data_IF_127050782735
#
_entry.id   IF_127050782735
#
_cell.length_a   1.000
_cell.length_b   1.000
_cell.length_c   1.000
_cell.angle_alpha   90.00
_cell.angle_beta   90.00
_cell.angle_gamma   90.00
#
_symmetry.space_group_name_H-M   'P 1'
#
loop_
_entity.id
_entity.type
_entity.pdbx_description
1 polymer ?
#
# COMPACT_ATOMS: atom_id res chain seq x y z
N UNK A 1 13.62 -47.60 57.72
CA UNK A 1 13.34 -47.44 56.94
C UNK A 1 13.75 -47.85 56.20
N UNK A 2 13.45 -48.98 54.76
CA UNK A 2 14.19 -49.87 54.11
C UNK A 2 14.90 -48.55 52.90
N UNK A 3 16.23 -49.39 53.06
CA UNK A 3 17.40 -48.55 52.41
C UNK A 3 17.51 -49.27 50.47
N UNK A 4 16.62 -47.99 49.66
CA UNK A 4 16.60 -48.39 48.49
C UNK A 4 18.06 -48.82 47.47
N UNK A 5 17.47 -49.68 47.17
CA UNK A 5 19.20 -50.64 46.40
C UNK A 5 18.58 -50.23 44.93
N UNK A 6 19.42 -49.91 44.20
CA UNK A 6 19.98 -49.45 42.43
C UNK A 6 21.10 -50.62 42.16
N UNK A 7 20.47 -50.93 41.00
CA UNK A 7 21.68 -51.92 40.10
C UNK A 7 22.87 -51.29 39.37
N UNK A 8 23.94 -51.36 39.98
CA UNK A 8 24.99 -50.56 39.51
C UNK A 8 25.25 -51.31 37.79
N UNK A 9 25.42 -50.37 36.78
CA UNK A 9 25.62 -51.20 35.45
C UNK A 9 27.19 -51.74 35.13
N UNK A 10 28.09 -51.36 36.25
CA UNK A 10 29.89 -51.68 36.03
C UNK A 10 29.82 -53.71 36.16
N UNK A 11 29.10 -53.65 37.41
CA UNK A 11 29.32 -54.98 38.14
C UNK A 11 27.73 -55.63 38.55
N UNK A 12 26.60 -55.23 38.27
CA UNK A 12 25.45 -55.67 37.98
C UNK A 12 24.65 -56.05 39.44
N UNK A 13 25.39 -55.73 40.49
CA UNK A 13 24.66 -56.04 41.96
C UNK A 13 24.46 -55.20 42.52
N UNK A 14 23.46 -54.80 43.41
CA UNK A 14 22.45 -54.12 43.84
C UNK A 14 22.70 -53.61 45.20
N UNK A 15 23.20 -52.04 45.08
CA UNK A 15 23.89 -51.31 45.78
C UNK A 15 23.02 -50.27 46.37
N UNK A 16 23.39 -50.08 47.65
CA UNK A 16 22.39 -48.76 48.37
C UNK A 16 22.54 -47.48 47.37
N UNK A 17 21.40 -46.90 47.46
CA UNK A 17 21.29 -45.68 46.13
C UNK A 17 22.31 -44.48 47.13
N UNK A 18 22.58 -44.37 48.27
CA UNK A 18 23.55 -43.39 48.99
C UNK A 18 24.91 -43.84 48.35
N UNK A 19 25.49 -45.10 47.94
CA UNK A 19 26.80 -45.23 47.56
C UNK A 19 26.63 -44.63 46.40
N UNK A 20 25.34 -44.44 44.86
CA UNK A 20 25.58 -44.37 43.88
C UNK A 20 26.07 -42.65 44.30
N UNK A 21 26.85 -42.71 42.96
CA UNK A 21 27.04 -41.24 42.44
C UNK A 21 26.95 -41.44 40.44
N UNK A 22 25.88 -39.83 40.40
CA UNK A 22 25.58 -39.90 39.00
C UNK A 22 26.58 -38.83 38.11
N UNK A 23 26.44 -38.41 36.99
CA UNK A 23 27.12 -37.59 36.31
C UNK A 23 26.18 -36.50 35.67
N UNK A 24 26.72 -35.30 34.97
CA UNK A 24 25.88 -34.45 34.04
C UNK A 24 25.06 -35.57 32.74
N UNK A 25 25.78 -36.66 32.26
CA UNK A 25 25.36 -37.71 31.37
C UNK A 25 24.22 -38.23 31.70
N UNK A 26 23.54 -38.27 32.90
CA UNK A 26 22.49 -39.05 33.68
C UNK A 26 22.76 -40.18 33.78
N UNK A 27 23.99 -40.94 33.78
CA UNK A 27 24.45 -42.29 34.35
C UNK A 27 25.04 -42.34 35.57
N UNK A 28 25.01 -43.29 36.25
CA UNK A 28 25.21 -43.63 38.07
C UNK A 28 25.60 -44.77 38.12
N UNK A 29 27.00 -44.50 39.22
CA UNK A 29 27.61 -46.11 39.17
C UNK A 29 27.95 -45.97 40.78
N UNK A 30 28.45 -46.71 41.35
CA UNK A 30 28.60 -47.49 43.06
C UNK A 30 30.07 -46.39 42.88
N UNK A 31 29.64 -46.27 43.95
CA UNK A 31 31.95 -45.68 44.67
C UNK A 31 32.85 -46.31 44.33
N UNK A 32 32.77 -47.71 44.64
CA UNK A 32 33.97 -48.40 43.87
C UNK A 32 33.89 -48.77 42.94
N UNK A 33 33.21 -49.08 42.29
CA UNK A 33 33.32 -49.40 40.23
C UNK A 33 33.38 -47.87 39.70
N UNK A 34 33.41 -46.67 40.41
CA UNK A 34 34.25 -45.32 39.84
C UNK A 34 35.50 -45.13 40.43
N UNK A 35 35.81 -45.45 41.30
CA UNK A 35 36.82 -45.39 41.76
C UNK A 35 37.90 -46.52 41.17
N UNK A 36 37.78 -47.51 41.39
CA UNK A 36 38.27 -48.37 39.97
C UNK A 36 38.41 -48.18 38.75
N UNK A 37 37.16 -47.78 38.12
CA UNK A 37 37.39 -47.12 36.98
C UNK A 37 38.49 -45.77 36.35
N UNK A 38 38.22 -44.70 37.85
CA UNK A 38 39.06 -43.41 37.53
C UNK A 38 40.83 -44.14 37.84
N UNK A 39 40.84 -44.93 38.90
CA UNK A 39 42.40 -45.28 39.22
C UNK A 39 43.09 -46.22 38.19
N UNK A 40 42.26 -46.80 37.50
CA UNK A 40 42.73 -47.62 36.12
C UNK A 40 43.22 -46.79 34.67
N UNK A 41 42.83 -45.19 35.00
CA UNK A 41 43.28 -44.66 34.12
C UNK A 41 44.05 -42.97 34.22
N UNK A 42 45.18 -43.37 34.80
CA UNK A 42 45.56 -41.93 35.51
C UNK A 42 45.97 -41.05 34.82
N UNK A 43 46.06 -40.53 33.29
CA UNK A 43 46.40 -40.03 32.10
C UNK A 43 45.81 -39.68 30.49
N UNK A 44 44.59 -39.84 30.85
CA UNK A 44 43.35 -39.62 29.68
C UNK A 44 41.90 -38.94 30.61
N UNK A 45 41.25 -38.53 29.66
CA UNK A 45 40.01 -37.91 30.07
C UNK A 45 39.24 -38.79 30.11
N UNK A 46 38.84 -39.18 31.77
CA UNK A 46 38.10 -40.28 31.67
C UNK A 46 36.80 -40.25 31.03
N UNK A 47 36.06 -41.03 30.66
CA UNK A 47 34.50 -41.13 29.77
C UNK A 47 33.53 -42.38 30.37
N UNK A 48 32.57 -41.47 30.68
CA UNK A 48 31.11 -42.82 31.24
C UNK A 48 31.44 -43.66 30.72
N UNK A 49 31.66 -45.21 31.46
CA UNK A 49 31.46 -46.65 30.98
C UNK A 49 30.54 -46.57 29.85
N UNK A 50 29.10 -45.93 30.17
CA UNK A 50 27.86 -46.35 29.44
C UNK A 50 27.80 -45.37 28.47
N UNK A 51 28.06 -44.01 28.35
CA UNK A 51 27.66 -43.48 27.34
C UNK A 51 29.32 -42.35 27.17
N UNK A 52 30.35 -42.60 26.88
CA UNK A 52 31.50 -42.38 26.87
C UNK A 52 32.06 -41.38 26.66
N UNK A 53 30.65 -40.19 27.25
CA UNK A 53 30.75 -38.52 27.44
C UNK A 53 32.23 -38.55 28.31
N UNK A 54 33.03 -37.50 28.30
CA UNK A 54 33.61 -37.25 28.59
C UNK A 54 33.00 -36.66 30.47
N UNK A 55 34.14 -36.78 31.96
CA UNK A 55 33.23 -37.05 32.78
C UNK A 55 34.54 -36.36 33.75
N UNK A 56 34.65 -36.05 34.71
CA UNK A 56 35.51 -35.58 35.73
C UNK A 56 35.23 -36.31 36.87
N UNK A 57 35.83 -37.04 38.48
CA UNK A 57 35.22 -37.02 39.22
C UNK A 57 35.15 -36.22 40.12
N UNK A 58 35.51 -34.86 40.20
CA UNK A 58 34.62 -34.28 41.04
C UNK A 58 33.57 -33.28 40.57
N UNK A 59 32.85 -33.41 39.23
CA UNK A 59 31.22 -33.77 38.25
C UNK A 59 30.14 -34.73 38.73
N UNK A 60 30.91 -35.56 39.83
CA UNK A 60 30.27 -37.00 40.26
C UNK A 60 29.44 -35.86 41.47
N UNK A 61 27.47 -35.97 41.49
CA UNK A 61 27.32 -36.09 42.35
C UNK A 61 26.26 -37.09 43.20
N UNK A 62 26.03 -37.11 44.57
CA UNK A 62 25.02 -38.17 44.95
C UNK A 62 23.71 -37.99 44.72
N UNK A 63 23.08 -39.12 44.80
CA UNK A 63 21.15 -38.82 44.29
C UNK A 63 20.54 -38.99 45.39
N UNK A 64 20.19 -38.04 45.61
CA UNK A 64 19.35 -37.68 46.85
C UNK A 64 17.88 -37.94 46.12
N UNK A 65 17.39 -39.41 46.20
CA UNK A 65 15.74 -39.54 45.76
C UNK A 65 15.47 -39.63 47.79
N UNK A 66 14.29 -39.20 47.81
CA UNK A 66 13.39 -38.96 49.00
C UNK A 66 12.84 -40.33 48.60
N UNK A 67 12.24 -41.46 49.13
CA UNK A 67 11.69 -42.34 49.41
C UNK A 67 10.35 -41.52 48.40
N UNK A 68 9.55 -41.38 47.80
CA UNK A 68 8.53 -41.28 47.85
C UNK A 68 7.72 -42.77 48.13
N UNK A 69 7.05 -42.73 49.41
CA UNK A 69 6.12 -44.20 49.60
C UNK A 69 5.31 -44.41 48.98
N UNK A 70 5.72 -44.94 47.77
CA UNK A 70 4.77 -45.94 46.28
C UNK A 70 3.93 -47.02 46.68
N UNK A 71 3.20 -46.88 47.64
CA UNK A 71 2.41 -48.01 48.05
C UNK A 71 1.63 -48.99 47.08
N UNK A 72 2.54 -49.56 46.11
CA UNK A 72 2.02 -50.51 44.91
C UNK A 72 3.25 -50.75 44.69
N UNK A 73 3.45 -52.30 45.17
CA UNK A 73 3.41 -53.30 45.12
C UNK A 73 3.64 -54.15 44.08
N UNK A 74 3.75 -53.96 42.77
CA UNK A 74 3.59 -54.81 41.48
C UNK A 74 4.81 -56.02 41.69
N UNK A 75 4.46 -56.85 42.12
CA UNK A 75 5.62 -57.75 42.05
C UNK A 75 5.33 -58.56 40.88
N UNK A 76 6.37 -58.33 40.16
CA UNK A 76 6.99 -59.33 39.29
C UNK A 76 8.04 -60.53 39.35
N UNK A 77 7.37 -61.58 39.50
CA UNK A 77 8.04 -62.79 40.27
C UNK A 77 8.79 -62.96 38.63
N UNK A 78 10.15 -63.22 39.17
CA UNK A 78 11.08 -63.74 38.28
C UNK A 78 11.00 -65.30 38.12
N UNK A 79 11.43 -66.16 37.50
CA UNK A 79 10.61 -67.35 37.28
C UNK A 79 12.00 -68.28 38.05
N UNK A 80 12.23 -68.83 39.23
CA UNK A 80 13.59 -70.07 39.50
C UNK A 80 13.40 -70.61 38.27
N UNK A 81 14.63 -70.94 37.64
CA UNK A 81 14.99 -72.67 36.81
C UNK A 81 15.40 -73.37 37.85
N UNK A 82 14.94 -74.48 38.02
CA UNK A 82 14.94 -75.53 39.07
C UNK A 82 16.01 -76.52 38.50
N UNK A 83 16.63 -76.51 39.60
CA UNK A 83 17.97 -77.69 38.92
C UNK A 83 17.39 -79.08 38.37
N UNK A 84 17.51 -79.72 37.20
CA UNK A 84 17.30 -81.14 37.01
C UNK A 84 17.69 -82.08 37.44
N UNK A 85 17.47 -83.34 38.10
CA UNK A 85 18.08 -84.01 38.30
C UNK A 85 18.88 -84.74 37.67
N UNK A 86 20.68 -85.34 36.94
CA UNK A 86 20.97 -85.98 36.71
C UNK A 86 20.83 -87.73 37.24
N UNK A 87 20.44 -88.25 36.26
CA UNK A 87 20.59 -89.70 36.72
C UNK A 87 21.80 -90.12 36.90
N UNK A 88 22.35 -90.87 37.87
CA UNK A 88 23.68 -91.55 38.52
C UNK A 88 23.13 -93.13 37.98
N UNK A 89 23.82 -93.46 36.79
CA UNK A 89 24.11 -94.76 36.49
C UNK A 89 25.18 -95.37 36.87
N UNK A 90 25.27 -96.34 37.83
CA UNK A 90 25.90 -97.15 38.19
C UNK A 90 26.10 -98.27 37.35
N UNK A 91 27.10 -98.51 37.26
CA UNK A 91 28.06 -99.83 35.96
C UNK A 91 28.71 -100.95 36.29
N UNK A 92 28.14 -101.10 37.75
CA UNK A 92 29.56 -102.62 38.04
C UNK A 92 28.77 -103.86 38.53
N UNK A 93 27.81 -104.04 37.59
CA UNK A 93 27.00 -105.74 37.17
C UNK A 93 26.98 -106.29 35.65
N UNK A 94 27.61 -107.14 35.91
CA UNK A 94 27.09 -107.71 34.32
C UNK A 94 26.19 -108.57 34.29
N UNK A 95 25.02 -108.08 33.93
CA UNK A 95 23.61 -108.64 33.43
C UNK A 95 23.75 -108.17 31.83
N UNK A 96 23.63 -109.12 31.43
CA UNK A 96 22.95 -109.34 29.92
C UNK A 96 22.08 -108.55 29.47
N UNK A 97 20.83 -108.18 29.83
CA UNK A 97 19.81 -107.36 29.95
C UNK A 97 20.05 -105.56 29.90
N UNK A 98 21.58 -105.04 30.62
CA UNK A 98 22.06 -103.53 30.25
C UNK A 98 21.73 -103.05 29.46
N UNK A 99 22.72 -103.76 28.16
CA UNK A 99 22.40 -103.17 26.88
C UNK A 99 20.92 -103.09 25.78
N UNK A 100 19.98 -103.69 26.70
CA UNK A 100 18.59 -103.48 26.28
C UNK A 100 18.06 -101.81 26.09
N UNK A 101 17.91 -101.77 27.48
CA UNK A 101 17.56 -100.65 28.73
C UNK A 101 18.10 -99.40 28.03
N UNK A 102 19.63 -99.60 27.88
CA UNK A 102 20.23 -98.18 27.22
C UNK A 102 20.34 -98.44 26.01
N UNK A 103 20.24 -99.51 25.26
CA UNK A 103 19.56 -99.22 23.49
C UNK A 103 18.45 -98.33 23.86
N UNK A 104 17.19 -98.78 24.35
CA UNK A 104 15.97 -97.74 24.65
C UNK A 104 15.70 -96.28 25.22
N UNK A 105 17.04 -96.05 26.44
CA UNK A 105 16.80 -94.76 26.83
C UNK A 105 17.55 -94.06 25.29
N UNK A 106 18.26 -94.90 24.73
CA UNK A 106 19.67 -93.53 23.77
C UNK A 106 18.27 -93.53 22.87
N UNK A 107 17.47 -94.43 22.22
CA UNK A 107 16.88 -94.09 21.62
C UNK A 107 15.40 -93.00 21.56
N UNK A 108 14.89 -92.86 22.83
CA UNK A 108 14.35 -92.35 23.02
C UNK A 108 15.05 -90.80 23.16
N UNK A 109 15.53 -90.60 23.94
CA UNK A 109 16.62 -89.81 23.57
C UNK A 109 17.05 -88.71 22.35
N UNK A 110 17.65 -90.05 21.39
CA UNK A 110 17.20 -89.33 20.45
C UNK A 110 16.15 -88.79 19.44
N UNK A 111 15.10 -89.60 19.42
CA UNK A 111 13.45 -89.47 19.23
C UNK A 111 13.78 -87.75 19.48
N UNK A 112 13.66 -87.31 21.30
CA UNK A 112 12.92 -86.53 21.67
C UNK A 112 14.30 -84.96 21.08
N UNK A 113 15.74 -85.18 20.66
CA UNK A 113 16.25 -84.92 20.31
C UNK A 113 15.83 -84.48 18.67
N UNK A 114 15.85 -85.12 17.83
CA UNK A 114 15.30 -84.91 16.84
C UNK A 114 13.74 -83.83 16.91
N UNK A 115 13.02 -84.27 17.71
CA UNK A 115 11.93 -83.37 17.59
C UNK A 115 12.51 -82.05 18.07
N UNK A 116 13.12 -81.51 19.00
CA UNK A 116 13.51 -80.70 19.49
C UNK A 116 14.53 -79.88 18.71
N UNK A 117 15.33 -80.37 17.58
CA UNK A 117 15.76 -79.88 16.20
C UNK A 117 14.92 -79.25 15.34
N UNK A 118 13.71 -80.09 14.84
CA UNK A 118 12.00 -80.13 14.33
C UNK A 118 11.95 -78.63 14.47
N UNK A 119 11.63 -78.60 15.78
CA UNK A 119 10.85 -77.26 16.32
C UNK A 119 11.78 -76.27 16.32
N UNK A 120 13.09 -76.34 16.54
CA UNK A 120 13.49 -74.95 16.64
C UNK A 120 14.31 -74.66 15.00
N UNK A 121 14.13 -75.69 14.65
CA UNK A 121 13.73 -75.52 12.71
C UNK A 121 12.64 -74.95 11.79
N UNK A 122 12.03 -75.32 12.57
CA UNK A 122 10.50 -74.51 12.53
C UNK A 122 10.44 -72.62 13.21
N UNK A 123 11.12 -72.68 14.06
CA UNK A 123 11.09 -71.49 14.82
C UNK A 123 11.91 -70.81 13.89
N UNK A 124 12.85 -71.05 13.59
CA UNK A 124 14.01 -70.40 12.64
C UNK A 124 13.47 -69.93 11.20
N UNK A 125 12.84 -70.55 10.90
CA UNK A 125 11.96 -70.68 9.29
C UNK A 125 10.99 -69.22 9.54
N UNK A 126 9.99 -69.34 10.72
CA UNK A 126 9.02 -68.00 10.78
C UNK A 126 9.71 -67.16 11.43
N UNK A 127 11.10 -67.26 12.01
CA UNK A 127 11.95 -65.91 12.64
C UNK A 127 12.42 -65.33 11.10
N UNK A 128 13.24 -66.35 10.15
CA UNK A 128 13.51 -65.50 9.04
C UNK A 128 12.58 -65.43 7.71
N UNK A 129 10.95 -65.76 7.83
CA UNK A 129 9.64 -65.05 7.35
C UNK A 129 9.35 -63.73 7.94
N UNK A 130 9.71 -63.71 8.88
CA UNK A 130 9.10 -62.30 9.56
C UNK A 130 9.89 -61.22 9.35
N UNK A 131 11.42 -61.95 9.02
CA UNK A 131 12.39 -60.79 9.46
C UNK A 131 12.43 -60.46 8.03
N UNK A 132 12.28 -61.19 6.85
CA UNK A 132 11.75 -60.55 5.19
C UNK A 132 10.50 -59.19 5.15
N UNK A 133 9.42 -60.16 6.36
CA UNK A 133 8.17 -59.33 6.07
C UNK A 133 8.44 -57.90 6.82
N UNK A 134 9.40 -57.26 7.91
CA UNK A 134 10.02 -56.43 8.51
C UNK A 134 10.63 -55.77 7.29
N UNK A 135 11.76 -56.76 6.92
CA UNK A 135 12.25 -55.65 5.34
C UNK A 135 11.36 -55.27 4.32
N UNK A 136 10.39 -55.77 4.01
CA UNK A 136 9.72 -54.86 3.40
C UNK A 136 8.75 -54.24 3.56
N UNK A 137 8.06 -54.35 5.02
CA UNK A 137 7.57 -52.96 5.49
C UNK A 137 8.72 -51.68 5.85
N UNK A 138 9.85 -52.10 5.84
CA UNK A 138 10.49 -51.33 6.09
C UNK A 138 10.95 -50.31 4.92
N UNK A 139 11.28 -51.13 4.00
CA UNK A 139 10.90 -50.83 2.47
C UNK A 139 9.81 -49.45 2.51
N UNK A 140 8.69 -50.36 2.75
CA UNK A 140 7.66 -49.17 2.31
C UNK A 140 7.16 -48.20 3.23
N UNK A 141 7.74 -48.03 4.32
CA UNK A 141 7.99 -47.02 4.85
C UNK A 141 9.13 -46.12 4.42
N UNK A 142 10.23 -46.63 4.13
CA UNK A 142 11.27 -45.66 3.39
C UNK A 142 10.53 -44.54 2.35
N UNK A 143 10.06 -45.39 1.28
CA UNK A 143 9.60 -44.93 0.40
C UNK A 143 8.15 -44.25 0.64
N UNK A 144 7.21 -44.20 1.11
CA UNK A 144 6.45 -43.09 2.08
C UNK A 144 7.01 -42.14 2.73
N UNK A 145 7.86 -42.20 3.44
CA UNK A 145 8.30 -40.94 3.78
C UNK A 145 9.19 -40.18 2.83
N UNK A 146 9.75 -40.67 1.55
CA UNK A 146 10.32 -40.28 1.21
C UNK A 146 9.12 -39.12 0.01
N UNK A 147 8.50 -40.03 -0.49
CA UNK A 147 6.83 -39.29 -1.34
C UNK A 147 6.68 -37.81 -0.11
N UNK A 148 6.41 -38.56 1.24
CA UNK A 148 5.63 -37.29 2.01
C UNK A 148 6.99 -36.26 2.22
N UNK A 149 7.96 -36.33 2.44
CA UNK A 149 9.12 -35.40 1.98
C UNK A 149 8.99 -34.50 1.02
N UNK A 150 9.08 -35.14 -0.57
CA UNK A 150 8.60 -34.31 -1.50
C UNK A 150 7.39 -33.62 -1.59
N UNK A 151 6.23 -33.91 -1.06
CA UNK A 151 5.18 -33.78 -0.59
C UNK A 151 5.10 -32.11 -0.32
N UNK A 152 5.99 -32.32 1.27
CA UNK A 152 6.33 -31.20 1.72
C UNK A 152 7.32 -30.10 1.46
N UNK A 153 8.01 -30.40 0.35
CA UNK A 153 8.85 -29.78 -0.51
C UNK A 153 8.30 -28.87 -1.12
N UNK A 154 7.71 -29.55 -2.37
CA UNK A 154 6.30 -29.19 -3.17
C UNK A 154 5.51 -27.64 -2.16
N UNK A 155 4.85 -27.85 -1.48
CA UNK A 155 4.18 -26.81 -0.76
C UNK A 155 4.93 -26.12 -0.08
N UNK A 156 6.14 -26.16 0.05
CA UNK A 156 7.06 -25.23 0.64
C UNK A 156 7.63 -24.60 -0.34
N UNK A 157 7.98 -24.93 -1.41
CA UNK A 157 7.86 -23.79 -2.68
C UNK A 157 6.68 -22.78 -3.27
N UNK A 158 5.07 -24.24 -3.43
CA UNK A 158 4.02 -23.29 -3.14
C UNK A 158 3.79 -22.02 -2.50
N UNK A 159 4.16 -22.01 -0.95
CA UNK A 159 4.32 -21.04 -0.22
C UNK A 159 5.30 -20.04 -0.51
N UNK A 160 6.40 -20.33 -0.76
CA UNK A 160 7.30 -19.32 -1.05
C UNK A 160 7.04 -18.21 -2.33
N UNK A 161 6.57 -19.15 -3.36
CA UNK A 161 5.79 -18.71 -4.56
C UNK A 161 4.45 -17.36 -4.30
N UNK A 162 3.91 -17.99 -3.20
CA UNK A 162 2.58 -17.21 -3.04
C UNK A 162 3.41 -15.79 -2.07
N UNK A 163 3.96 -16.32 -1.61
CA UNK A 163 4.68 -14.95 -0.24
C UNK A 163 5.12 -13.47 -1.71
N UNK A 164 6.31 -14.32 -2.75
CA UNK A 164 6.23 -13.14 -3.65
C UNK A 164 5.13 -12.75 -4.70
N UNK A 165 4.28 -13.26 -4.91
CA UNK A 165 3.22 -12.71 -5.67
C UNK A 165 2.48 -11.25 -4.65
N UNK A 166 2.44 -12.16 -3.51
CA UNK A 166 1.53 -11.49 -2.33
C UNK A 166 2.46 -9.93 -2.48
N UNK A 167 3.88 -10.21 -2.07
CA UNK A 167 4.54 -8.49 -2.18
C UNK A 167 4.71 -7.87 -3.15
N UNK A 168 4.84 -8.49 -4.62
CA UNK A 168 4.22 -7.50 -5.58
C UNK A 168 3.18 -6.98 -5.64
N UNK A 169 1.98 -7.77 -5.26
CA UNK A 169 0.75 -7.41 -5.30
C UNK A 169 1.12 -6.03 -4.06
N UNK A 170 0.98 -5.81 -3.02
CA UNK A 170 1.56 -5.10 -1.63
C UNK A 170 1.67 -4.07 -2.54
N UNK A 171 3.30 -4.27 -3.14
CA UNK A 171 3.96 -3.02 -3.95
C UNK A 171 2.87 -2.62 -5.14
N UNK A 172 2.30 -2.80 -6.08
CA UNK A 172 1.28 -2.39 -6.18
C UNK A 172 0.38 -1.55 -5.85
N UNK A 173 -0.14 -2.10 -5.26
CA UNK A 173 -1.82 -1.30 -3.81
C UNK A 173 -0.65 -0.10 -3.83
N UNK A 174 0.37 -0.10 -2.93
CA UNK A 174 1.01 1.06 -2.76
C UNK A 174 1.24 2.17 -3.58
N UNK A 175 1.84 1.29 -4.87
CA UNK A 175 2.17 2.22 -5.81
C UNK A 175 1.05 3.39 -6.61
N UNK A 176 -0.41 2.25 -6.39
CA UNK A 176 -1.44 2.87 -6.68
C UNK A 176 -2.65 4.17 -5.78
N UNK A 177 -2.11 3.67 -4.63
CA UNK A 177 -2.54 4.65 -3.40
C UNK A 177 -1.86 6.32 -3.37
N UNK A 178 -0.32 5.91 -3.66
CA UNK A 178 0.49 6.86 -4.29
C UNK A 178 0.22 7.63 -5.68
N UNK A 179 -0.44 7.19 -6.58
CA UNK A 179 -1.01 7.48 -7.59
C UNK A 179 -2.61 8.19 -7.14
N UNK A 180 -3.00 7.74 -6.47
CA UNK A 180 -4.45 8.32 -6.13
C UNK A 180 -4.34 9.44 -5.08
N UNK A 181 -3.46 9.39 -4.25
CA UNK A 181 -3.18 10.66 -3.57
C UNK A 181 -2.29 12.04 -4.21
N UNK A 182 -1.71 11.71 -5.20
CA UNK A 182 -1.26 12.61 -5.88
C UNK A 182 -2.61 13.31 -6.94
N UNK A 183 -3.13 12.56 -7.24
CA UNK A 183 -4.18 12.86 -8.74
C UNK A 183 -5.14 13.81 -7.63
N UNK A 184 -5.52 13.46 -6.35
CA UNK A 184 -6.26 14.34 -5.56
C UNK A 184 -5.93 15.48 -5.15
N UNK A 185 -4.52 15.37 -4.99
CA UNK A 185 -3.84 17.11 -4.73
C UNK A 185 -3.93 17.74 -6.05
N UNK A 186 -3.61 16.96 -7.02
CA UNK A 186 -3.74 17.91 -8.44
C UNK A 186 -5.11 18.23 -8.47
N UNK A 187 -6.23 17.19 -8.33
CA UNK A 187 -8.01 18.37 -8.40
C UNK A 187 -8.07 19.13 -7.69
N UNK A 188 -7.62 19.05 -6.88
CA UNK A 188 -7.55 20.25 -5.25
C UNK A 188 -7.10 21.78 -5.80
N UNK A 189 -5.87 21.16 -6.56
CA UNK A 189 -5.44 22.91 -7.02
C UNK A 189 -5.80 23.01 -8.17
N UNK A 190 -6.43 22.36 -8.86
CA UNK A 190 -7.18 22.86 -10.47
C UNK A 190 -8.25 23.01 -10.30
N UNK A 191 -8.85 22.40 -9.18
CA UNK A 191 -10.34 23.15 -8.57
C UNK A 191 -10.26 24.83 -8.24
N UNK A 192 -9.36 25.05 -7.52
CA UNK A 192 -8.87 26.06 -6.86
C UNK A 192 -8.26 27.03 -7.63
N UNK A 193 -7.59 27.26 -9.15
CA UNK A 193 -7.29 27.34 -10.03
C UNK A 193 -8.94 27.88 -10.47
N UNK A 194 -9.79 27.05 -11.02
CA UNK A 194 -10.95 27.53 -11.37
C UNK A 194 -11.60 28.20 -11.08
N UNK A 195 -11.74 28.47 -9.71
CA UNK A 195 -12.50 29.34 -9.00
C UNK A 195 -12.21 30.68 -9.08
N UNK A 196 -11.05 30.83 -8.82
CA UNK A 196 -9.85 31.93 -9.13
C UNK A 196 -10.50 32.41 -10.67
N UNK A 197 -10.22 31.71 -11.45
CA UNK A 197 -10.17 31.95 -12.84
C UNK A 197 -11.68 32.59 -13.28
N UNK A 198 -12.69 31.90 -12.48
CA UNK A 198 -14.16 32.54 -12.28
C UNK A 198 -14.18 33.87 -11.94
N UNK A 199 -13.75 33.67 -10.62
CA UNK A 199 -13.90 35.13 -10.36
C UNK A 199 -12.95 36.15 -10.68
N UNK A 200 -11.62 36.10 -11.65
CA UNK A 200 -12.01 37.11 -12.66
C UNK A 200 -12.37 37.21 -13.97
N UNK A 201 -12.82 36.13 -14.75
CA UNK A 201 -14.03 36.41 -15.51
C UNK A 201 -14.84 36.84 -14.83
N UNK A 202 -15.46 36.85 -14.09
CA UNK A 202 -16.76 37.49 -13.30
C UNK A 202 -16.23 39.61 -13.12
N UNK A 203 -15.23 39.75 -12.38
CA UNK A 203 -14.73 40.75 -12.26
C UNK A 203 -13.99 41.78 -13.87
N UNK A 204 -14.08 40.82 -14.76
CA UNK A 204 -13.48 41.68 -16.35
C UNK A 204 -14.88 42.01 -16.87
N UNK A 205 -15.94 41.08 -16.66
CA UNK A 205 -17.42 41.13 -16.80
C UNK A 205 -18.29 42.13 -16.54
N UNK A 206 -17.99 42.80 -14.92
CA UNK A 206 -18.26 44.10 -14.52
C UNK A 206 -17.25 45.22 -15.12
N UNK A 207 -16.46 44.88 -15.10
CA UNK A 207 -15.72 46.13 -16.15
C UNK A 207 -15.99 46.46 -17.31
N UNK A 208 -16.13 45.13 -18.07
CA UNK A 208 -16.82 45.53 -19.71
C UNK A 208 -17.99 46.48 -19.45
N UNK A 209 -18.80 46.05 -18.57
CA UNK A 209 -20.16 46.26 -18.95
C UNK A 209 -20.18 47.80 -17.85
N UNK A 210 -19.31 48.28 -17.05
CA UNK A 210 -18.99 49.60 -16.67
C UNK A 210 -18.46 50.57 -17.71
N UNK A 211 -17.55 49.74 -19.16
CA UNK A 211 -16.67 50.57 -19.80
C UNK A 211 -18.13 50.77 -20.53
N UNK A 212 -19.23 49.59 -20.66
CA UNK A 212 -19.91 49.87 -21.90
C UNK A 212 -21.09 51.00 -21.78
N UNK A 213 -21.39 51.40 -19.92
CA UNK A 213 -22.27 52.13 -19.75
C UNK A 213 -21.67 53.61 -19.67
N UNK A 214 -20.28 53.77 -19.48
CA UNK A 214 -19.71 54.84 -19.16
C UNK A 214 -19.38 55.45 -21.29
N UNK A 215 -19.62 54.73 -22.02
CA UNK A 215 -18.95 54.86 -23.68
C UNK A 215 -20.86 55.36 -23.58
N UNK A 216 -21.76 54.77 -23.44
CA UNK A 216 -23.21 55.35 -23.75
C UNK A 216 -23.29 56.49 -23.11
N UNK A 217 -23.15 56.60 -21.65
CA UNK A 217 -23.08 58.05 -21.29
C UNK A 217 -22.16 59.10 -22.16
N UNK A 218 -21.21 59.12 -22.69
CA UNK A 218 -20.14 60.01 -23.77
C UNK A 218 -21.00 60.16 -24.79
N UNK A 219 -21.39 59.21 -25.26
CA UNK A 219 -22.55 59.59 -26.57
C UNK A 219 -23.46 60.31 -26.09
N UNK A 220 -24.42 60.02 -25.35
CA UNK A 220 -25.42 60.96 -24.84
C UNK A 220 -25.09 62.38 -24.95
N UNK A 221 -23.73 62.82 -23.61
CA UNK A 221 -23.40 63.82 -23.87
C UNK A 221 -22.67 64.72 -24.34
N UNK A 222 -21.78 64.09 -25.91
CA UNK A 222 -21.70 64.71 -27.00
C UNK A 222 -22.70 64.72 -28.07
N UNK A 223 -23.93 64.04 -27.68
CA UNK A 223 -25.58 64.37 -28.59
C UNK A 223 -25.52 65.44 -28.01
N UNK A 224 -25.84 65.77 -26.43
CA UNK A 224 -26.60 66.75 -26.22
C UNK A 224 -25.76 68.06 -26.49
N UNK A 225 -24.48 68.02 -26.28
CA UNK A 225 -23.77 69.11 -26.57
C UNK A 225 -23.76 69.32 -27.98
N UNK A 226 -23.60 68.61 -29.20
CA UNK A 226 -24.15 69.03 -30.48
C UNK A 226 -25.28 69.50 -30.76
N UNK A 227 -26.57 69.18 -29.71
CA UNK A 227 -27.83 69.46 -29.76
C UNK A 227 -27.69 71.57 -29.27
N UNK A 228 -26.68 71.39 -28.50
CA UNK A 228 -26.27 73.06 -27.48
C UNK A 228 -25.64 73.91 -28.71
N UNK A 229 -25.05 73.28 -29.60
CA UNK A 229 -24.44 74.15 -30.35
C UNK A 229 -25.29 74.41 -31.78
N UNK A 230 -26.21 73.12 -31.86
CA UNK A 230 -27.23 73.37 -32.49
C UNK A 230 -28.02 74.50 -32.77
N UNK A 231 -28.36 74.81 -31.21
CA UNK A 231 -29.12 75.61 -30.62
C UNK A 231 -28.28 77.50 -30.75
N UNK A 232 -27.06 77.25 -30.48
CA UNK A 232 -26.83 78.29 -30.32
C UNK A 232 -26.48 78.97 -31.97
N UNK A 233 -26.15 77.89 -32.64
CA UNK A 233 -25.98 78.68 -34.33
C UNK A 233 -27.45 79.04 -34.25
N UNK A 234 -28.68 78.30 -34.22
CA UNK A 234 -29.58 79.11 -34.26
C UNK A 234 -29.89 80.39 -34.14
N UNK A 235 -29.64 80.81 -32.49
CA UNK A 235 -29.46 81.94 -32.28
C UNK A 235 -28.74 83.20 -32.93
N UNK A 236 -27.41 82.81 -33.18
CA UNK A 236 -26.70 83.78 -33.83
C UNK A 236 -26.80 84.00 -35.31
N UNK A 237 -27.70 82.73 -36.05
CA UNK A 237 -28.52 83.24 -36.96
C UNK A 237 -29.61 84.12 -36.81
N UNK A 238 -30.40 83.99 -36.13
CA UNK A 238 -31.50 84.75 -35.85
C UNK A 238 -31.08 86.51 -35.17
N UNK A 239 -30.08 86.38 -34.37
CA UNK A 239 -29.41 87.95 -34.46
C UNK A 239 -28.79 87.80 -35.67
N UNK A 240 -27.94 87.95 -36.52
CA UNK A 240 -27.74 88.47 -37.56
C UNK A 240 -28.81 88.78 -38.08
N UNK A 241 -29.76 88.46 -38.48
CA UNK A 241 -31.21 88.31 -39.51
C UNK A 241 -31.42 90.12 -38.92
N UNK A 242 -31.53 90.12 -37.51
CA UNK A 242 -32.17 91.47 -36.50
C UNK A 242 -30.99 92.72 -36.83
N UNK A 243 -29.89 91.97 -37.03
CA UNK A 243 -28.79 93.39 -37.16
C UNK A 243 -28.90 93.44 -38.78
N UNK A 244 -29.17 92.77 -39.38
CA UNK A 244 -29.30 92.66 -40.92
C UNK A 244 -30.39 93.64 -41.10
N UNK A 245 -31.28 93.50 -40.61
CA UNK A 245 -32.92 94.29 -40.72
C UNK A 245 -32.86 95.63 -39.74
N UNK A 246 -31.80 95.74 -38.87
CA UNK A 246 -31.37 96.99 -38.28
C UNK A 246 -30.98 98.38 -39.28
N UNK A 247 -29.47 97.40 -39.50
CA UNK A 247 -28.80 97.82 -40.83
C UNK A 247 -29.47 98.19 -42.16
N UNK A 248 -30.84 97.34 -42.34
CA UNK A 248 -31.55 98.37 -43.45
C UNK A 248 -32.38 99.59 -43.10
N UNK A 249 -32.83 99.51 -41.79
CA UNK A 249 -33.80 100.75 -41.25
C UNK A 249 -32.31 101.92 -41.36
N UNK A 250 -31.52 101.78 -40.91
CA UNK A 250 -30.64 102.54 -40.67
C UNK A 250 -30.32 103.19 -41.62
N UNK A 251 -29.80 102.69 -42.72
CA UNK A 251 -29.76 102.91 -44.23
C UNK A 251 -30.93 103.62 -44.83
N UNK A 252 -31.80 102.90 -44.82
CA UNK A 252 -33.72 103.86 -45.08
C UNK A 252 -33.62 105.19 -44.30
N UNK A 253 -33.31 105.24 -43.01
CA UNK A 253 -33.05 106.04 -42.20
C UNK A 253 -32.28 107.42 -42.56
N UNK A 254 -30.50 107.17 -42.72
CA UNK A 254 -29.85 108.24 -43.35
C UNK A 254 -30.01 108.57 -44.77
N UNK A 255 -30.94 107.57 -45.61
CA UNK A 255 -31.63 108.14 -46.79
C UNK A 255 -32.14 108.69 -46.77
N UNK A 256 -33.37 109.25 -46.06
CA UNK A 256 -34.42 110.02 -45.34
C UNK A 256 -33.78 110.99 -45.12
N UNK A 257 -33.03 110.79 -43.91
CA UNK A 257 -31.93 111.91 -43.45
C UNK A 257 -31.11 112.95 -44.45
N UNK A 258 -30.60 112.51 -45.36
CA UNK A 258 -30.28 112.84 -46.60
C UNK A 258 -31.50 113.66 -47.23
N UNK A 259 -32.26 113.04 -47.83
CA UNK A 259 -33.32 113.87 -48.29
C UNK A 259 -33.85 115.02 -47.56
N UNK A 260 -33.85 115.59 -46.02
CA UNK A 260 -34.38 116.36 -45.41
C UNK A 260 -32.89 117.22 -45.34
N UNK A 261 -31.41 116.55 -45.52
CA UNK A 261 -30.08 117.66 -45.30
C UNK A 261 -30.04 117.94 -47.08
N UNK A 262 -31.02 118.19 -47.91
CA UNK A 262 -30.97 118.64 -49.15
C UNK A 262 -31.49 120.10 -49.14
N UNK A 263 -30.46 121.45 -49.20
CA UNK A 263 -30.65 122.66 -48.68
C UNK A 263 -31.97 122.99 -49.46
N UNK A 264 -32.96 124.00 -49.28
CA UNK A 264 -33.84 124.70 -50.30
C UNK A 264 -32.86 124.92 -51.24
N UNK A 265 -32.90 124.59 -52.93
CA UNK A 265 -32.27 125.54 -53.56
C UNK A 265 -31.86 126.68 -53.16
N UNK A 266 -31.21 127.56 -53.62
CA UNK A 266 -30.39 129.03 -52.85
C UNK A 266 -30.06 129.15 -51.38
N UNK A 267 -29.40 128.49 -50.71
CA UNK A 267 -28.51 129.17 -49.56
C UNK A 267 -26.83 128.94 -49.89
N UNK A 268 -26.18 129.59 -50.69
CA UNK A 268 -24.69 129.82 -50.31
C UNK A 268 -24.58 130.42 -48.63
N UNK A 269 -23.57 129.19 -48.52
CA UNK A 269 -23.10 129.93 -46.90
C UNK A 269 -21.67 128.74 -46.68
N UNK A 270 -21.20 129.89 -46.29
CA UNK A 270 -19.66 129.75 -46.17
C UNK A 270 -19.30 129.21 -44.37
N UNK A 271 -18.77 127.82 -44.46
CA UNK A 271 -18.17 127.34 -43.05
C UNK A 271 -16.64 127.06 -43.62
N UNK A 272 -16.23 127.66 -42.76
CA UNK A 272 -14.30 127.57 -43.02
C UNK A 272 -14.54 126.17 -41.85
N UNK A 273 -13.58 125.38 -42.15
CA UNK A 273 -13.01 124.26 -41.40
C UNK A 273 -12.01 125.35 -41.11
N UNK A 274 -10.98 125.54 -39.64
CA UNK A 274 -10.01 126.13 -39.56
C UNK A 274 -8.90 124.73 -38.94
N UNK A 275 -8.38 124.33 -40.00
CA UNK A 275 -7.41 123.09 -39.72
C UNK A 275 -6.15 124.06 -39.18
N UNK A 276 -5.79 123.78 -37.48
CA UNK A 276 -4.52 124.28 -36.85
C UNK A 276 -2.99 123.47 -37.07
N UNK A 277 -2.44 124.20 -37.91
CA UNK A 277 -0.84 123.21 -38.24
C UNK A 277 -0.50 122.58 -37.02
N UNK A 278 -0.33 123.63 -36.02
CA UNK A 278 0.34 123.60 -34.88
C UNK A 278 -0.13 123.14 -33.83
N UNK A 279 -0.73 122.00 -33.69
CA UNK A 279 -0.95 121.47 -32.50
C UNK A 279 -0.43 119.93 -32.83
N UNK A 280 0.61 120.17 -31.91
CA UNK A 280 1.04 118.25 -31.74
C UNK A 280 0.61 116.94 -31.43
N UNK A 281 0.49 116.41 -32.02
CA UNK A 281 0.17 115.01 -31.96
C UNK A 281 0.52 114.78 -30.41
N UNK A 282 -0.88 115.13 -29.20
CA UNK A 282 -0.11 113.86 -28.15
C UNK A 282 -0.97 112.81 -28.73
N UNK A 283 -0.31 111.69 -29.46
CA UNK A 283 -0.29 109.80 -29.22
C UNK A 283 1.19 109.75 -28.29
N UNK A 284 0.80 110.17 -26.91
CA UNK A 284 1.99 109.23 -25.83
C UNK A 284 2.33 108.06 -26.53
N UNK A 285 3.58 107.63 -26.13
CA UNK A 285 3.96 106.26 -26.12
C UNK A 285 3.75 104.91 -25.31
N UNK A 286 2.33 105.40 -24.93
CA UNK A 286 2.32 104.45 -24.23
C UNK A 286 1.19 103.19 -24.94
N UNK A 287 1.66 102.33 -25.08
CA UNK A 287 1.48 100.82 -25.55
C UNK A 287 0.30 100.80 -24.86
N UNK A 288 -0.92 100.25 -25.46
CA UNK A 288 -1.82 99.52 -24.63
C UNK A 288 -0.97 98.41 -24.26
N UNK A 289 -1.44 98.56 -22.91
CA UNK A 289 -1.29 97.26 -22.08
C UNK A 289 -2.05 95.85 -22.40
N UNK A 290 -1.14 95.48 -23.63
CA UNK A 290 -1.34 94.11 -24.03
C UNK A 290 -0.97 92.93 -23.09
N UNK A 291 -0.93 92.82 -21.86
CA UNK A 291 -0.38 91.92 -20.87
C UNK A 291 -1.35 91.36 -20.60
N UNK A 292 -2.63 91.58 -21.10
CA UNK A 292 -4.15 90.96 -20.56
C UNK A 292 -4.29 89.54 -21.85
N UNK A 293 -3.59 90.36 -23.31
CA UNK A 293 -3.58 89.33 -24.46
C UNK A 293 -2.54 88.34 -24.09
N UNK A 294 -1.31 88.58 -23.52
CA UNK A 294 -0.71 87.55 -22.95
C UNK A 294 -0.81 86.46 -22.14
N UNK A 295 -1.85 86.79 -21.12
CA UNK A 295 -2.25 85.91 -20.11
C UNK A 295 -3.41 85.12 -21.13
N UNK A 296 -4.09 85.70 -22.01
CA UNK A 296 -5.22 84.34 -22.43
C UNK A 296 -4.77 83.28 -23.78
N UNK A 297 -3.03 84.14 -23.67
CA UNK A 297 -2.63 82.64 -24.84
C UNK A 297 -1.90 81.48 -23.93
N UNK A 298 -1.42 82.29 -22.50
CA UNK A 298 -0.65 80.85 -21.44
C UNK A 298 -2.06 80.13 -20.92
N UNK A 299 -2.74 79.65 -21.28
CA UNK A 299 -3.65 79.02 -21.19
C UNK A 299 -2.99 77.66 -21.42
N UNK A 300 -2.07 77.05 -20.95
CA UNK A 300 -1.24 75.77 -20.64
C UNK A 300 -2.09 74.79 -21.28
N UNK A 301 -2.43 73.99 -22.15
CA UNK A 301 -3.40 73.01 -22.21
C UNK A 301 -2.55 71.82 -21.02
N UNK A 302 -3.53 71.47 -20.27
CA UNK A 302 -3.31 70.42 -19.67
C UNK A 302 -2.75 68.98 -20.59
N UNK A 303 -1.35 69.01 -20.53
CA UNK A 303 -0.99 67.55 -21.15
C UNK A 303 -1.12 66.33 -20.43
N UNK A 304 -2.17 65.99 -20.98
CA UNK A 304 -2.55 64.56 -20.61
C UNK A 304 -1.39 63.94 -21.26
N UNK A 305 -0.18 63.18 -20.29
CA UNK A 305 0.93 63.05 -21.27
C UNK A 305 0.46 61.37 -20.44
N UNK A 306 -0.05 60.66 -21.09
CA UNK A 306 -0.37 59.06 -20.91
C UNK A 306 1.20 58.25 -20.79
N UNK A 307 1.78 58.14 -19.12
CA UNK A 307 2.39 57.32 -18.87
C UNK A 307 1.34 55.76 -18.33
N UNK A 308 1.40 55.20 -19.61
CA UNK A 308 1.76 53.67 -18.84
C UNK A 308 3.08 52.65 -20.62
N UNK A 309 4.10 52.96 -20.28
CA UNK A 309 5.22 52.25 -20.79
C UNK A 309 5.48 51.38 -19.55
N UNK A 310 4.96 49.84 -20.42
CA UNK A 310 5.29 48.94 -19.43
C UNK A 310 5.85 47.72 -20.71
N UNK A 311 6.52 48.04 -21.60
CA UNK A 311 7.49 47.04 -21.90
C UNK A 311 7.49 45.31 -21.53
N UNK A 312 7.30 44.69 -22.25
CA UNK A 312 7.75 43.28 -22.22
C UNK A 312 7.80 42.55 -23.35
N UNK A 313 8.52 42.41 -24.28
CA UNK A 313 8.40 41.38 -25.37
C UNK A 313 9.81 40.67 -25.00
N UNK A 314 9.75 39.11 -25.41
CA UNK A 314 10.07 38.25 -25.86
C UNK A 314 9.45 36.73 -25.62
N UNK A 315 9.48 36.39 -27.30
CA UNK A 315 10.43 35.98 -27.82
C UNK A 315 10.03 34.73 -28.82
N UNK A 316 10.24 35.40 -30.31
CA UNK A 316 9.59 33.97 -31.49
C UNK A 316 8.88 33.91 -32.05
N UNK A 317 8.21 33.81 -33.25
CA UNK A 317 7.61 33.18 -34.09
C UNK A 317 8.42 31.70 -34.49
N UNK A 318 7.01 30.75 -34.77
CA UNK A 318 7.53 29.60 -35.51
C UNK A 318 6.03 29.02 -35.79
N UNK A 319 5.72 29.39 -37.01
CA UNK A 319 4.61 28.42 -38.10
C UNK A 319 5.00 28.60 -39.14
N UNK A 320 5.31 27.43 -39.53
CA UNK A 320 5.04 26.48 -40.92
C UNK A 320 4.65 25.37 -40.80
N UNK A 321 3.39 25.15 -41.41
CA UNK A 321 2.71 24.12 -41.89
C UNK A 321 3.29 23.57 -43.20
N UNK A 322 3.09 22.41 -43.63
CA UNK A 322 3.08 21.87 -45.03
C UNK A 322 3.23 20.36 -44.99
N UNK A 323 2.26 19.97 -45.80
CA UNK A 323 1.81 18.37 -45.75
C UNK A 323 2.62 18.28 -46.98
N UNK A 324 2.52 16.40 -46.63
CA UNK A 324 2.79 15.62 -48.38
C UNK A 324 3.95 14.81 -48.81
N UNK A 325 3.51 13.78 -49.48
CA UNK A 325 5.10 12.69 -48.80
C UNK A 325 5.68 11.72 -49.58
N UNK A 326 5.86 10.99 -50.17
CA UNK A 326 6.38 9.94 -49.19
C UNK A 326 7.47 9.54 -50.06
N UNK A 327 8.83 8.56 -50.21
CA UNK A 327 9.80 7.40 -50.61
C UNK A 327 10.48 6.80 -49.71
N UNK A 328 10.29 5.89 -49.47
CA UNK A 328 11.98 4.36 -49.10
C UNK A 328 13.03 4.88 -49.84
N UNK A 329 14.03 4.26 -49.51
CA UNK A 329 15.25 3.26 -49.52
C UNK A 329 16.02 3.41 -48.33
N UNK A 330 16.67 2.19 -48.66
CA UNK A 330 17.71 1.65 -47.74
C UNK A 330 19.41 2.60 -48.35
N UNK A 331 19.98 2.67 -47.48
CA UNK A 331 21.49 2.34 -47.35
C UNK A 331 22.70 2.95 -46.15
N UNK A 332 23.09 1.96 -45.81
CA UNK A 332 23.92 1.90 -44.90
C UNK A 332 25.26 3.56 -45.27
N UNK A 333 25.67 4.19 -44.24
CA UNK A 333 27.04 4.84 -44.51
C UNK A 333 27.20 5.04 -42.93
N UNK A 334 28.34 3.91 -42.17
CA UNK A 334 29.58 4.50 -42.02
C UNK A 334 29.99 6.01 -41.83
N UNK A 335 30.14 6.63 -40.90
CA UNK A 335 31.17 8.09 -40.76
C UNK A 335 31.37 7.76 -39.02
N UNK A 336 32.87 7.91 -38.92
CA UNK A 336 33.70 8.21 -37.84
C UNK A 336 34.01 9.44 -37.27
N UNK A 337 33.88 10.20 -36.54
CA UNK A 337 34.07 11.24 -35.63
C UNK A 337 34.22 11.25 -34.34
N UNK A 338 34.92 10.72 -33.27
CA UNK A 338 36.08 11.51 -32.41
C UNK A 338 35.12 11.95 -31.31
N UNK A 339 35.64 11.44 -30.12
CA UNK A 339 36.07 12.40 -29.00
C UNK A 339 35.33 13.13 -27.74
N UNK A 340 35.04 12.85 -26.87
CA UNK A 340 34.13 13.28 -26.08
C UNK A 340 34.14 12.62 -24.46
N UNK A 341 34.81 11.57 -24.31
CA UNK A 341 35.16 10.98 -22.69
C UNK A 341 34.62 11.84 -21.69
N UNK A 342 33.22 12.36 -21.15
CA UNK A 342 33.05 12.51 -19.69
C UNK A 342 33.01 11.27 -19.44
N UNK A 343 34.04 11.06 -18.08
CA UNK A 343 33.92 10.00 -17.20
C UNK A 343 32.64 10.53 -16.44
N UNK A 344 31.80 9.38 -16.52
CA UNK A 344 30.82 9.53 -15.41
C UNK A 344 31.15 8.42 -14.57
N UNK A 345 31.67 9.00 -13.30
CA UNK A 345 32.42 8.21 -11.97
C UNK A 345 31.09 7.46 -11.57
N UNK A 346 30.97 6.35 -11.34
CA UNK A 346 29.87 5.82 -10.79
C UNK A 346 30.09 6.02 -8.87
N UNK A 347 28.88 6.54 -8.61
CA UNK A 347 28.93 6.89 -7.34
C UNK A 347 28.62 5.92 -6.00
N UNK A 348 29.22 4.60 -6.93
CA UNK A 348 28.60 3.34 -5.84
C UNK A 348 29.79 2.71 -5.22
N UNK A 349 31.29 3.37 -5.55
CA UNK A 349 32.73 2.35 -4.93
C UNK A 349 32.92 3.66 -3.55
N UNK A 350 31.81 4.14 -3.31
CA UNK A 350 32.14 4.86 -1.97
C UNK A 350 32.63 4.60 -0.85
N UNK A 351 33.75 3.85 -0.31
CA UNK A 351 33.74 3.29 0.79
C UNK A 351 33.23 4.45 2.33
N UNK A 352 31.64 3.28 2.52
CA UNK A 352 31.40 4.05 4.01
C UNK A 352 32.60 4.14 4.96
N UNK A 353 32.44 5.34 5.77
CA UNK A 353 33.30 5.15 6.89
C UNK A 353 33.70 4.39 7.93
N UNK A 354 34.75 3.59 8.07
CA UNK A 354 34.91 2.52 9.28
C UNK A 354 34.72 3.63 10.61
N UNK A 355 33.62 3.77 10.99
CA UNK A 355 33.79 3.87 12.62
C UNK A 355 32.32 3.66 12.88
N UNK A 356 32.33 2.78 14.19
CA UNK A 356 31.22 2.27 15.03
C UNK A 356 31.17 1.03 15.47
N UNK A 357 32.33 0.46 15.68
CA UNK A 357 32.54 -0.56 17.17
C UNK A 357 31.98 0.05 18.72
N UNK A 358 31.33 -1.32 19.59
CA UNK A 358 31.02 -0.69 20.52
C UNK A 358 29.59 0.06 21.05
N UNK A 359 28.82 -1.04 20.59
CA UNK A 359 27.55 -0.86 21.42
C UNK A 359 27.37 -0.72 22.76
N UNK A 360 27.11 -0.05 24.14
CA UNK A 360 27.22 -0.44 25.34
C UNK A 360 25.96 -1.26 26.04
N UNK A 361 26.20 -2.46 26.39
CA UNK A 361 25.77 -3.63 26.61
C UNK A 361 25.12 -3.00 28.08
N UNK A 362 23.74 -2.93 27.92
CA UNK A 362 22.18 -3.09 29.02
C UNK A 362 21.25 -4.29 28.93
N UNK A 363 20.84 -4.78 29.98
CA UNK A 363 20.10 -5.84 30.21
C UNK A 363 19.22 -5.85 29.93
N UNK A 364 18.46 -6.60 29.08
CA UNK A 364 16.43 -6.88 29.14
C UNK A 364 16.20 -7.45 30.38
N UNK A 365 15.45 -6.53 31.21
CA UNK A 365 14.46 -7.33 32.30
C UNK A 365 13.22 -7.24 31.18
N UNK A 366 13.03 -8.68 32.46
CA UNK A 366 12.16 -9.72 32.33
C UNK A 366 10.74 -9.57 31.97
N UNK A 367 10.46 -10.45 30.90
CA UNK A 367 8.93 -10.67 30.64
C UNK A 367 8.11 -11.32 32.16
N UNK A 368 7.18 -11.19 32.04
CA UNK A 368 6.46 -12.12 33.12
C UNK A 368 5.47 -13.25 32.62
N UNK A 369 5.57 -14.05 33.17
CA UNK A 369 5.56 -15.46 32.74
C UNK A 369 4.18 -15.78 33.83
N UNK A 370 2.71 -15.16 33.35
CA UNK A 370 1.66 -15.71 34.15
C UNK A 370 0.88 -16.92 33.28
N UNK A 371 1.43 -18.18 33.48
CA UNK A 371 0.53 -19.36 33.22
C UNK A 371 0.55 -19.52 34.26
N UNK A 372 -0.36 -19.64 35.52
CA UNK A 372 -0.85 -20.16 36.29
C UNK A 372 -2.22 -21.10 36.23
N UNK A 373 -2.41 -21.83 35.73
CA UNK A 373 -3.38 -23.16 35.60
C UNK A 373 -3.84 -23.05 37.36
N UNK A 374 -5.17 -22.60 37.91
CA UNK A 374 -5.91 -22.71 38.95
C UNK A 374 -7.19 -23.55 38.64
N UNK A 375 -7.21 -24.82 39.49
CA UNK A 375 -8.37 -25.52 39.41
C UNK A 375 -9.44 -25.06 40.01
N UNK A 376 -10.85 -25.09 39.82
CA UNK A 376 -11.73 -25.54 40.49
C UNK A 376 -12.28 -24.42 41.47
N UNK A 377 -13.61 -23.74 41.03
CA UNK A 377 -15.11 -24.11 42.30
C UNK A 377 -16.31 -22.93 41.92
N UNK A 378 -16.88 -23.58 41.42
CA UNK A 378 -18.36 -23.47 41.79
C UNK A 378 -18.60 -23.05 43.11
N UNK A 379 -19.63 -22.03 42.87
CA UNK A 379 -20.86 -21.52 44.15
C UNK A 379 -21.59 -19.94 43.04
N UNK A 380 -22.88 -20.05 43.59
CA UNK A 380 -24.23 -19.71 43.32
C UNK A 380 -24.13 -18.92 44.33
N UNK A 381 -25.39 -17.51 43.64
CA UNK A 381 -25.98 -16.87 45.00
C UNK A 381 -24.95 -15.24 44.94
N UNK A 382 -25.39 -14.21 44.40
CA UNK A 382 -26.99 -13.93 44.12
C UNK A 382 -27.25 -12.40 45.12
N UNK A 383 -28.22 -11.46 44.83
CA UNK A 383 -28.85 -10.12 45.10
C UNK A 383 -28.12 -9.20 44.54
N UNK A 384 -29.41 -8.88 43.49
CA UNK A 384 -29.92 -7.38 43.75
C UNK A 384 -29.64 -6.31 44.08
N UNK A 385 -29.87 -4.84 43.04
CA UNK A 385 -30.24 -3.63 43.19
C UNK A 385 -30.79 -2.95 41.76
N UNK A 386 -32.20 -3.00 42.40
CA UNK A 386 -32.93 -2.18 41.55
C UNK A 386 -32.39 -0.79 41.33
N UNK A 387 -32.44 0.16 40.32
CA UNK A 387 -32.77 1.45 40.34
C UNK A 387 -33.38 1.76 38.95
N UNK A 388 -34.51 2.43 38.72
CA UNK A 388 -35.33 2.80 38.26
C UNK A 388 -35.49 4.24 37.98
N UNK A 389 -36.13 4.86 36.50
CA UNK A 389 -36.40 5.92 36.16
C UNK A 389 -35.53 6.02 34.68
N UNK A 390 -35.95 6.44 33.64
CA UNK A 390 -37.11 7.48 33.36
C UNK A 390 -37.27 7.52 31.34
N UNK A 391 -37.82 7.09 31.02
CA UNK A 391 -38.42 7.56 29.67
C UNK A 391 -37.39 8.66 28.53
N UNK A 392 -37.47 7.93 27.42
CA UNK A 392 -37.54 8.91 26.22
C UNK A 392 -37.05 7.99 24.85
N UNK A 393 -38.07 7.65 24.46
CA UNK A 393 -38.25 6.84 22.58
C UNK A 393 -39.26 8.37 22.21
N UNK A 394 -39.29 8.23 20.70
CA UNK A 394 -38.97 7.59 20.00
C UNK A 394 -37.76 7.75 18.81
N UNK A 395 -37.44 7.13 17.66
CA UNK A 395 -37.60 7.02 16.52
C UNK A 395 -36.33 6.19 16.02
N UNK A 396 -37.08 4.75 15.11
CA UNK A 396 -37.86 4.99 13.97
C UNK A 396 -37.19 4.26 12.74
N UNK A 397 -36.07 3.04 13.01
CA UNK A 397 -35.60 2.96 11.66
C UNK A 397 -35.99 1.66 11.36
N UNK A 398 -36.42 1.39 9.98
CA UNK A 398 -37.26 0.51 9.65
C UNK A 398 -35.58 -1.00 8.74
N UNK A 399 -35.09 -1.79 9.42
CA UNK A 399 -34.78 -2.75 9.02
C UNK A 399 -35.51 -3.59 8.20
N UNK A 400 -35.20 -3.26 6.63
CA UNK A 400 -36.17 -4.83 5.94
C UNK A 400 -35.00 -5.42 6.10
N UNK A 401 -36.21 -7.10 6.44
CA UNK A 401 -35.77 -8.60 6.53
C UNK A 401 -35.67 -8.73 4.58
N UNK A 402 -34.95 -9.05 4.13
CA UNK A 402 -34.61 -9.91 2.85
C UNK A 402 -35.17 -11.31 3.52
N UNK A 403 -36.34 -11.41 2.79
CA UNK A 403 -36.38 -13.30 2.76
C UNK A 403 -35.93 -13.74 1.49
N UNK A 404 -34.87 -14.83 1.87
CA UNK A 404 -34.41 -15.41 0.71
C UNK A 404 -35.47 -16.60 0.29
N UNK A 405 -36.17 -17.15 -0.91
CA UNK A 405 -37.12 -17.20 -1.48
C UNK A 405 -36.34 -18.55 -2.15
N UNK A 406 -35.69 -19.44 -1.89
CA UNK A 406 -35.14 -21.40 -2.18
C UNK A 406 -36.64 -21.63 -2.87
N UNK A 407 -36.30 -21.48 -4.27
CA UNK A 407 -37.29 -22.28 -5.46
C UNK A 407 -36.62 -23.74 -5.27
N UNK A 408 -37.22 -24.34 -4.69
CA UNK A 408 -37.13 -26.11 -5.18
C UNK A 408 -37.44 -26.50 -6.77
N UNK A 409 -36.81 -26.75 -7.62
CA UNK A 409 -37.65 -27.57 -8.71
C UNK A 409 -37.49 -28.94 -9.33
N UNK A 410 -37.72 -29.71 -8.56
CA UNK A 410 -38.38 -30.85 -8.99
C UNK A 410 -38.07 -31.22 -10.22
N UNK A 411 -37.38 -31.76 -11.34
CA UNK A 411 -37.66 -32.21 -12.49
C UNK A 411 -36.58 -34.25 -12.41
N UNK A 412 -37.30 -34.41 -12.27
CA UNK A 412 -37.22 -36.30 -12.39
C UNK A 412 -37.11 -36.53 -13.67
N UNK A 413 -36.82 -37.92 -14.42
CA UNK A 413 -36.30 -38.45 -15.05
C UNK A 413 -34.64 -39.62 -15.49
N UNK A 414 -35.05 -40.84 -15.12
CA UNK A 414 -34.68 -41.87 -15.41
C UNK A 414 -33.61 -42.18 -16.35
N UNK A 415 -32.77 -43.30 -15.67
CA UNK A 415 -32.15 -44.49 -17.05
C UNK A 415 -30.59 -44.11 -17.64
N UNK A 416 -29.66 -44.82 -17.81
CA UNK A 416 -29.29 -46.23 -17.78
C UNK A 416 -28.15 -46.64 -18.05
N UNK A 417 -27.72 -47.45 -17.57
CA UNK A 417 -26.17 -48.41 -18.06
C UNK A 417 -25.04 -48.00 -17.72
N UNK A 418 -23.95 -48.85 -17.54
CA UNK A 418 -23.41 -49.53 -17.81
C UNK A 418 -21.71 -49.09 -17.52
N UNK A 419 -21.06 -49.74 -16.54
CA UNK A 419 -19.64 -50.18 -16.69
C UNK A 419 -18.51 -49.17 -17.12
N UNK A 420 -17.18 -49.98 -16.65
CA UNK A 420 -15.92 -48.45 -16.68
C UNK A 420 -14.68 -48.97 -17.72
N UNK A 421 -14.51 -47.89 -18.32
CA UNK A 421 -12.77 -48.48 -18.35
C UNK A 421 -11.96 -47.30 -19.00
N UNK A 422 -10.82 -47.79 -18.33
CA UNK A 422 -9.34 -46.97 -18.27
C UNK A 422 -8.93 -46.15 -19.31
N UNK A 423 -7.87 -45.19 -19.25
CA UNK A 423 -6.84 -44.96 -20.08
C UNK A 423 -5.74 -43.50 -19.57
N UNK A 424 -5.06 -43.52 -19.30
CA UNK A 424 -3.71 -43.04 -18.40
C UNK A 424 -3.28 -41.72 -19.28
N UNK A 425 -2.69 -41.03 -18.78
CA UNK A 425 -1.43 -40.41 -18.69
C UNK A 425 -1.37 -39.42 -19.83
N UNK A 426 -0.99 -38.44 -19.92
CA UNK A 426 -0.23 -37.34 -20.38
C UNK A 426 -0.78 -35.91 -19.95
N UNK A 427 -0.08 -34.88 -19.44
CA UNK A 427 0.07 -33.73 -18.73
C UNK A 427 1.87 -33.08 -19.25
N UNK A 428 1.04 -31.98 -20.26
CA UNK A 428 2.31 -31.35 -20.48
C UNK A 428 2.01 -30.13 -20.37
N UNK A 429 2.75 -28.96 -19.78
CA UNK A 429 2.67 -28.13 -19.43
C UNK A 429 3.11 -27.01 -19.86
N UNK A 430 2.96 -26.00 -20.84
CA UNK A 430 2.59 -24.77 -21.33
C UNK A 430 1.45 -24.79 -22.45
N UNK A 431 0.50 -23.94 -21.69
CA UNK A 431 -0.57 -22.72 -22.37
C UNK A 431 -1.04 -21.67 -20.83
N UNK A 432 -0.69 -20.74 -20.89
CA UNK A 432 -1.02 -19.46 -20.53
C UNK A 432 -2.92 -19.29 -20.75
N UNK A 433 -3.67 -19.84 -19.87
CA UNK A 433 -5.16 -19.12 -20.11
C UNK A 433 -5.28 -17.83 -19.55
N UNK A 434 -5.43 -16.53 -20.45
CA UNK A 434 -5.85 -15.36 -20.64
C UNK A 434 -7.07 -15.68 -20.21
N UNK A 435 -7.61 -15.56 -18.68
CA UNK A 435 -9.31 -15.68 -18.47
C UNK A 435 -9.95 -13.94 -18.29
N UNK A 436 -10.31 -14.52 -20.15
CA UNK A 436 -11.37 -13.21 -20.30
C UNK A 436 -12.69 -13.61 -19.75
N UNK A 437 -13.13 -12.65 -18.77
CA UNK A 437 -14.53 -13.00 -18.23
C UNK A 437 -15.48 -12.24 -19.59
N UNK A 438 -16.36 -13.18 -19.77
CA UNK A 438 -17.44 -12.58 -21.37
C UNK A 438 -18.36 -11.86 -20.80
N UNK A 439 -18.05 -10.61 -20.06
CA UNK A 439 -19.17 -9.40 -20.15
C UNK A 439 -20.00 -9.30 -21.61
N UNK A 440 -21.12 -10.36 -22.07
CA UNK A 440 -22.12 -10.03 -22.73
C UNK A 440 -22.38 -8.43 -22.97
N UNK A 441 -21.53 -8.15 -23.99
CA UNK A 441 -22.00 -6.58 -24.79
C UNK A 441 -22.80 -6.57 -25.98
N UNK A 442 -24.02 -5.82 -25.50
CA UNK A 442 -25.18 -5.18 -26.93
C UNK A 442 -24.58 -5.05 -28.28
N UNK A 443 -24.68 -4.30 -28.82
CA UNK A 443 -24.33 -3.88 -30.48
C UNK A 443 -24.29 -2.29 -30.08
N UNK A 444 -24.87 -1.80 -28.91
CA UNK A 444 -24.39 0.14 -28.63
C UNK A 444 -23.63 -0.17 -27.37
N UNK A 445 -22.65 -1.29 -27.29
CA UNK A 445 -21.49 -1.38 -26.44
C UNK A 445 -21.89 -1.10 -24.93
N UNK A 446 -23.03 -1.56 -24.18
CA UNK A 446 -23.27 -2.01 -22.61
C UNK A 446 -23.55 -3.39 -22.52
N UNK A 447 -22.98 -3.64 -21.18
CA UNK A 447 -22.60 -4.76 -20.58
C UNK A 447 -24.46 -4.99 -20.44
N UNK A 448 -25.08 -6.46 -21.32
CA UNK A 448 -26.03 -6.90 -20.67
C UNK A 448 -26.15 -7.36 -19.13
N UNK A 449 -27.48 -7.14 -18.32
CA UNK A 449 -27.80 -7.23 -17.10
C UNK A 449 -27.53 -5.89 -16.05
N UNK A 450 -26.68 -5.06 -16.32
CA UNK A 450 -26.71 -3.52 -15.30
C UNK A 450 -28.31 -3.11 -15.29
N UNK A 451 -29.27 -3.28 -14.01
CA UNK A 451 -30.04 -2.51 -13.90
C UNK A 451 -29.87 -0.95 -13.81
N UNK A 452 -29.60 -0.29 -15.13
CA UNK A 452 -30.45 1.08 -14.84
C UNK A 452 -31.02 1.56 -14.14
N UNK A 453 -30.17 1.89 -12.71
CA UNK A 453 -31.07 3.02 -11.51
C UNK A 453 -31.10 4.39 -12.10
N UNK A 454 -32.47 4.54 -12.24
CA UNK A 454 -33.48 5.65 -13.36
C UNK A 454 -32.86 6.86 -12.43
N UNK A 455 -32.41 7.96 -13.22
CA UNK A 455 -32.35 9.35 -12.49
C UNK A 455 -33.76 10.22 -11.82
N UNK A 456 -33.34 10.53 -10.80
CA UNK A 456 -34.24 11.08 -9.85
C UNK A 456 -34.66 12.47 -10.67
N UNK A 457 -36.26 11.87 -10.93
CA UNK A 457 -36.75 13.46 -11.36
C UNK A 457 -36.79 14.42 -11.14
N UNK A 458 -36.25 15.48 -11.37
CA UNK A 458 -36.77 16.86 -10.69
C UNK A 458 -38.40 17.44 -10.58
N UNK A 459 -39.00 17.28 -9.63
CA UNK A 459 -40.57 18.12 -9.53
C UNK A 459 -40.42 19.35 -9.50
N UNK A 460 -41.17 20.27 -10.55
CA UNK A 460 -41.38 21.48 -10.44
C UNK A 460 -42.42 21.30 -9.63
N UNK A 461 -42.02 22.59 -8.63
CA UNK A 461 -42.77 23.46 -7.38
C UNK A 461 -43.28 25.02 -8.45
N UNK A 462 -44.34 25.07 -8.81
CA UNK A 462 -45.11 26.22 -9.21
C UNK A 462 -46.09 25.93 -8.01
N UNK A 463 -46.90 26.64 -6.92
CA UNK A 463 -48.12 27.09 -6.84
C UNK A 463 -47.69 28.19 -6.51
#
# INVERSE_FOLDING_TARGET
>A
MDELHVECPIHLDAVPLKDILAFNCGHGFCVPCLDAHFSSRPTRVSACPTCRSPIKRKDAFQLFLTPTRSTSQIRASSPHLTPHPTPVIDLTTPNEEIPSVLISWLKEKNSALLSEINTLRDDLRRARSAAESHMTLQANLEDENSRLRGECDRSREEISGLREVNMRAQGQCESLELRYTKGKEISTRLSIDNDRLKEELAKLKAELQRALTAKRQAIDETRNERDRVRLFEGRCQTFKKQLDLEKKKRKALESENRQLRLPPPDAEDESLVIIDPNRPDHFGPEKPDLAWLEDACTVQGDRLDDDDDSTRSTTEEGSVGGDFPPRSLDAGGRWPAQGGETEVVDDRDRPLPLDRECPPRKPLSRFPSDWSLGPEAEISLGVHRKRKHGDSRPTGSKFFKVKHSTRSENVGGSSSDGRPHRTPGGVSPDKWLETKLPLAIDNRGRVQGTVAVGSRQRLNSKN
#
